data_IF_657786166779
#
_entry.id   IF_657786166779
#
_cell.length_a   1.000
_cell.length_b   1.000
_cell.length_c   1.000
_cell.angle_alpha   90.00
_cell.angle_beta   90.00
_cell.angle_gamma   90.00
#
_symmetry.space_group_name_H-M   'P 1'
#
loop_
_entity.id
_entity.type
_entity.pdbx_description
1 polymer ?
#
# COMPACT_ATOMS: atom_id res chain seq x y z
N UNK A 1 -7.05 -18.36 9.81
CA UNK A 1 -7.15 -16.67 9.02
C UNK A 1 -5.58 -16.61 9.04
N UNK A 2 -5.03 -16.00 8.33
CA UNK A 2 -3.34 -15.84 8.71
C UNK A 2 -3.06 -15.08 9.41
N UNK A 3 -1.62 -15.52 9.94
CA UNK A 3 -1.05 -15.02 10.73
C UNK A 3 0.28 -14.15 10.41
N UNK A 4 0.30 -12.95 10.97
CA UNK A 4 1.67 -12.77 10.56
C UNK A 4 2.76 -11.93 11.96
N UNK A 5 3.98 -12.38 11.63
CA UNK A 5 5.10 -12.22 12.73
C UNK A 5 6.13 -11.87 12.29
N UNK A 6 6.60 -10.91 13.36
CA UNK A 6 7.73 -9.85 13.23
C UNK A 6 9.23 -10.57 12.86
N UNK A 7 9.29 -9.58 12.14
CA UNK A 7 11.13 -10.23 11.53
C UNK A 7 12.14 -9.98 12.22
N UNK A 8 11.88 -9.33 13.21
CA UNK A 8 12.72 -9.49 14.91
C UNK A 8 13.05 -10.03 15.76
N UNK A 9 11.11 -10.38 15.72
CA UNK A 9 10.40 -11.75 17.22
C UNK A 9 9.54 -11.85 16.90
N UNK A 10 9.76 -13.74 16.24
CA UNK A 10 9.03 -14.54 15.65
C UNK A 10 7.55 -14.59 16.45
N UNK A 11 7.64 -14.57 17.37
CA UNK A 11 7.05 -15.18 18.72
C UNK A 11 6.07 -13.40 18.70
N UNK A 12 6.35 -12.39 18.42
CA UNK A 12 5.33 -11.61 18.14
C UNK A 12 4.49 -11.99 16.80
N UNK A 13 3.05 -12.10 17.58
CA UNK A 13 2.13 -12.73 16.06
C UNK A 13 1.16 -11.85 15.83
N UNK A 14 0.55 -11.28 15.11
CA UNK A 14 -0.83 -10.75 14.79
C UNK A 14 -1.39 -11.31 13.88
N UNK A 15 -2.85 -10.78 13.55
CA UNK A 15 -3.66 -10.79 12.61
C UNK A 15 -3.27 -9.44 10.93
N UNK A 16 -3.66 -10.19 10.32
CA UNK A 16 -3.95 -9.21 8.74
C UNK A 16 -4.18 -7.67 9.18
N UNK A 17 -5.22 -7.12 10.07
CA UNK A 17 -5.91 -6.56 10.53
C UNK A 17 -4.81 -5.22 11.13
N UNK A 18 -4.36 -5.96 12.31
CA UNK A 18 -2.99 -5.29 13.44
C UNK A 18 -1.84 -4.83 12.34
N UNK A 19 -1.62 -6.33 11.60
CA UNK A 19 -0.08 -5.81 10.97
C UNK A 19 -0.52 -4.89 9.59
N UNK A 20 -1.39 -4.36 9.21
CA UNK A 20 -1.73 -3.37 8.36
C UNK A 20 -1.89 -2.32 8.91
N UNK A 21 -2.43 -2.18 10.16
CA UNK A 21 -2.94 -0.65 10.58
C UNK A 21 -1.37 -0.17 11.62
N UNK A 22 -0.83 -1.38 12.03
CA UNK A 22 0.36 -0.72 12.58
C UNK A 22 1.19 -0.74 11.32
N UNK A 23 1.73 -1.31 10.19
CA UNK A 23 2.45 -1.43 9.19
C UNK A 23 3.96 -1.64 9.71
N UNK A 24 4.47 -1.38 10.51
CA UNK A 24 5.90 -2.40 11.49
C UNK A 24 5.53 -2.25 12.55
N UNK A 25 5.84 -3.52 13.23
CA UNK A 25 5.76 -3.90 14.31
C UNK A 25 6.84 -3.20 15.54
N UNK A 26 5.91 -3.17 17.02
CA UNK A 26 6.94 -2.55 17.87
C UNK A 26 8.08 -2.39 18.28
N UNK A 27 9.08 -3.74 17.89
CA UNK A 27 10.16 -3.91 17.68
C UNK A 27 11.45 -3.74 16.47
N UNK A 28 10.45 -2.91 15.47
CA UNK A 28 10.87 -2.30 14.30
C UNK A 28 11.31 -3.19 13.19
N UNK A 29 10.36 -4.71 13.31
CA UNK A 29 10.42 -5.19 12.15
C UNK A 29 9.65 -5.54 11.41
N UNK A 30 9.63 -6.30 10.42
CA UNK A 30 8.39 -6.37 9.70
C UNK A 30 7.39 -7.17 9.90
N UNK A 31 6.22 -7.24 9.68
CA UNK A 31 5.33 -8.21 9.18
C UNK A 31 5.40 -9.08 8.05
N UNK A 32 5.37 -9.91 8.69
CA UNK A 32 5.62 -11.06 7.29
C UNK A 32 4.79 -12.19 7.53
N UNK A 33 3.99 -13.33 6.69
CA UNK A 33 3.02 -14.05 7.02
C UNK A 33 3.78 -15.31 7.23
N UNK A 34 2.97 -16.11 8.61
CA UNK A 34 3.73 -17.47 9.13
C UNK A 34 4.41 -18.43 7.98
N UNK A 35 3.65 -17.93 7.14
CA UNK A 35 3.34 -19.12 5.96
C UNK A 35 2.93 -18.59 4.73
N UNK A 36 3.92 -18.85 3.78
CA UNK A 36 3.61 -18.58 2.18
C UNK A 36 2.87 -19.72 1.69
N UNK A 37 1.42 -19.69 1.34
CA UNK A 37 0.82 -21.19 0.74
C UNK A 37 1.26 -21.06 -0.72
N UNK A 38 1.29 -22.15 -1.05
CA UNK A 38 1.16 -22.33 -2.61
C UNK A 38 0.09 -22.25 -3.28
N UNK A 39 0.11 -21.60 -4.56
CA UNK A 39 -0.62 -21.60 -5.06
C UNK A 39 -1.35 -23.21 -5.66
N UNK A 40 -2.47 -23.61 -5.80
CA UNK A 40 -2.88 -25.07 -6.54
C UNK A 40 -2.38 -24.95 -7.52
N UNK A 41 -2.10 -26.11 -8.25
CA UNK A 41 -1.65 -25.88 -9.33
C UNK A 41 -2.30 -26.47 -10.37
N UNK A 42 -3.63 -26.60 -10.18
CA UNK A 42 -5.41 -25.84 -10.58
C UNK A 42 -5.10 -24.33 -11.28
N UNK A 43 -4.63 -23.95 -10.25
CA UNK A 43 -4.56 -22.19 -10.57
C UNK A 43 -3.52 -22.05 -11.27
N UNK A 44 -2.03 -22.39 -11.12
CA UNK A 44 -1.32 -22.04 -11.69
C UNK A 44 -1.55 -22.50 -13.50
N UNK A 45 -2.14 -23.93 -13.55
CA UNK A 45 -2.78 -23.75 -15.31
C UNK A 45 -3.32 -23.12 -15.90
N UNK A 46 -4.33 -22.39 -15.31
CA UNK A 46 -5.37 -21.60 -15.38
C UNK A 46 -4.24 -20.12 -15.65
N UNK A 47 -3.58 -19.92 -14.81
CA UNK A 47 -2.90 -18.51 -15.43
C UNK A 47 -2.80 -17.53 -16.48
N UNK A 48 -2.43 -18.74 -17.32
CA UNK A 48 -2.44 -17.85 -19.07
C UNK A 48 -4.04 -17.30 -19.61
N UNK A 49 -5.07 -17.96 -18.68
CA UNK A 49 -6.72 -17.56 -18.84
C UNK A 49 -6.89 -16.61 -18.23
N UNK A 50 -6.62 -16.25 -16.78
CA UNK A 50 -6.85 -15.35 -16.24
C UNK A 50 -7.26 -13.96 -16.74
N UNK A 51 -7.76 -13.04 -16.32
CA UNK A 51 -7.26 -11.65 -16.63
C UNK A 51 -6.29 -11.52 -15.40
N UNK A 52 -6.13 -10.16 -15.00
CA UNK A 52 -5.11 -9.63 -14.20
C UNK A 52 -5.91 -9.52 -12.83
N UNK A 53 -7.47 -9.27 -12.62
CA UNK A 53 -8.08 -9.32 -11.76
C UNK A 53 -8.28 -10.63 -10.89
N UNK A 54 -8.62 -11.26 -12.01
CA UNK A 54 -8.90 -13.18 -11.54
C UNK A 54 -7.38 -13.10 -10.85
N UNK A 55 -6.30 -13.07 -11.76
CA UNK A 55 -4.44 -13.66 -10.71
C UNK A 55 -4.81 -12.86 -9.56
N UNK A 56 -5.19 -11.63 -8.86
CA UNK A 56 -4.73 -10.38 -8.25
C UNK A 56 -5.77 -11.16 -7.20
N UNK A 57 -7.01 -11.57 -7.44
CA UNK A 57 -8.11 -12.17 -6.29
C UNK A 57 -7.69 -13.56 -6.01
N UNK A 58 -6.78 -14.62 -7.07
CA UNK A 58 -6.39 -15.71 -6.70
C UNK A 58 -5.25 -15.57 -5.56
N UNK A 59 -4.53 -14.97 -5.75
CA UNK A 59 -2.90 -14.49 -5.11
C UNK A 59 -3.63 -14.18 -3.68
N UNK A 60 -4.53 -13.13 -3.87
CA UNK A 60 -4.60 -12.33 -2.40
C UNK A 60 -5.45 -13.20 -1.41
N UNK A 61 -6.36 -14.11 -2.38
CA UNK A 61 -7.17 -14.73 -1.89
C UNK A 61 -6.20 -16.04 -0.76
N UNK A 62 -4.86 -16.94 -1.62
CA UNK A 62 -4.38 -17.48 -1.14
C UNK A 62 -3.52 -16.95 0.19
N UNK A 63 -2.66 -15.43 0.20
CA UNK A 63 -1.84 -14.67 1.12
C UNK A 63 -2.64 -13.92 1.99
N UNK A 64 -4.15 -13.97 2.34
CA UNK A 64 -4.84 -13.13 3.35
C UNK A 64 -6.17 -14.04 3.24
N UNK A 65 -5.98 -14.97 3.13
CA UNK A 65 -6.62 -16.50 3.58
C UNK A 65 -8.88 -15.64 3.63
N UNK A 66 -9.08 -16.16 5.02
CA UNK A 66 -10.57 -15.31 5.01
C UNK A 66 -10.46 -14.19 6.14
N UNK A 67 -9.27 -13.67 5.75
CA UNK A 67 -9.72 -12.58 6.78
C UNK A 67 -10.12 -11.44 6.10
N UNK A 68 -10.38 -11.31 4.86
CA UNK A 68 -11.55 -10.68 4.48
C UNK A 68 -12.85 -11.21 3.30
N UNK A 69 -14.46 -11.02 4.23
CA UNK A 69 -15.05 -11.54 3.16
C UNK A 69 -14.98 -11.42 1.59
N UNK A 70 -15.25 -12.62 0.67
CA UNK A 70 -15.29 -12.50 -0.51
C UNK A 70 -15.40 -11.75 -1.27
N UNK A 71 -16.58 -11.34 -1.42
CA UNK A 71 -17.25 -9.64 -1.61
C UNK A 71 -16.18 -8.80 -1.33
N UNK A 72 -16.12 -8.62 -0.22
CA UNK A 72 -14.97 -7.27 -0.01
C UNK A 72 -13.14 -7.46 -0.66
N UNK A 73 -13.11 -8.68 -1.09
CA UNK A 73 -11.84 -8.92 -1.34
C UNK A 73 -11.97 -8.58 -2.74
N UNK A 74 -13.04 -9.19 -3.86
CA UNK A 74 -13.05 -8.71 -4.84
C UNK A 74 -13.27 -7.09 -5.11
N UNK A 75 -13.73 -6.55 -4.47
CA UNK A 75 -14.03 -5.00 -4.17
C UNK A 75 -12.51 -4.18 -4.30
N UNK A 76 -11.88 -5.04 -3.52
CA UNK A 76 -10.48 -4.38 -3.10
C UNK A 76 -9.80 -4.65 -4.03
N UNK A 77 -9.83 -5.83 -4.15
CA UNK A 77 -9.01 -5.95 -5.71
C UNK A 77 -9.78 -5.20 -7.40
N UNK A 78 -11.34 -4.81 -7.83
CA UNK A 78 -11.16 -4.42 -8.59
C UNK A 78 -11.23 -2.99 -8.23
N UNK A 79 -10.87 -2.32 -7.06
CA UNK A 79 -10.21 -0.92 -6.78
C UNK A 79 -8.73 -0.96 -7.45
N UNK A 80 -7.82 -1.84 -6.70
CA UNK A 80 -6.84 -2.09 -6.80
C UNK A 80 -6.30 -2.12 -8.33
N UNK A 81 -6.74 -3.07 -9.24
CA UNK A 81 -6.44 -3.44 -10.88
C UNK A 81 -7.51 -2.47 -11.38
N UNK A 82 -7.22 -1.46 -11.44
CA UNK A 82 -8.10 -0.12 -12.62
C UNK A 82 -7.02 -0.39 -13.85
N UNK A 83 -5.94 -0.74 -13.71
CA UNK A 83 -5.01 -0.84 -14.67
C UNK A 83 -4.16 -1.84 -15.21
N UNK A 84 -3.57 -1.90 -16.41
CA UNK A 84 -2.87 -3.54 -16.54
C UNK A 84 -1.07 -3.37 -16.47
N UNK A 85 -0.59 -4.15 -16.48
CA UNK A 85 0.88 -4.53 -16.01
C UNK A 85 1.39 -5.58 -17.31
N UNK A 86 1.04 -4.99 -18.43
CA UNK A 86 1.53 -5.77 -19.63
C UNK A 86 3.01 -5.96 -19.95
N UNK A 87 3.28 -7.28 -20.26
CA UNK A 87 4.87 -7.45 -21.05
C UNK A 87 5.17 -7.45 -22.03
N UNK A 88 5.49 -6.55 -22.28
CA UNK A 88 5.84 -6.32 -23.54
C UNK A 88 7.23 -6.38 -24.16
N UNK A 89 7.51 -6.87 -25.35
CA UNK A 89 8.32 -7.66 -25.72
C UNK A 89 9.34 -5.87 -26.74
N UNK A 90 10.59 -5.77 -25.82
CA UNK A 90 11.49 -4.96 -26.47
C UNK A 90 12.57 -4.91 -27.14
N UNK A 91 13.37 -6.18 -27.15
CA UNK A 91 14.17 -7.07 -27.76
C UNK A 91 13.71 -8.47 -28.53
N UNK A 92 14.93 -9.30 -28.99
CA UNK A 92 14.56 -11.04 -29.14
C UNK A 92 14.72 -11.71 -27.57
N UNK A 93 13.95 -12.27 -26.84
CA UNK A 93 13.57 -12.78 -25.61
C UNK A 93 13.90 -11.86 -24.77
N UNK A 94 13.79 -10.60 -25.18
CA UNK A 94 13.90 -9.49 -23.95
C UNK A 94 12.61 -9.01 -23.84
N UNK A 95 12.20 -8.64 -22.39
CA UNK A 95 10.75 -8.05 -22.09
C UNK A 95 10.82 -7.22 -21.02
N UNK A 96 10.02 -6.45 -21.24
CA UNK A 96 9.69 -5.25 -20.04
C UNK A 96 8.10 -5.37 -19.29
N UNK A 97 8.24 -5.52 -18.07
CA UNK A 97 6.75 -5.21 -17.14
C UNK A 97 6.40 -3.87 -16.91
N UNK A 98 5.64 -3.59 -17.49
CA UNK A 98 5.14 -2.02 -17.47
C UNK A 98 4.32 -1.77 -16.34
N UNK A 99 4.93 -1.22 -15.27
CA UNK A 99 4.22 -0.87 -14.06
C UNK A 99 3.83 0.31 -13.93
N UNK A 100 3.54 1.36 -15.36
CA UNK A 100 3.64 2.98 -15.29
C UNK A 100 2.02 3.28 -15.49
N UNK A 101 1.39 2.60 -15.78
CA UNK A 101 -0.08 2.48 -16.31
C UNK A 101 -1.20 3.14 -15.27
N UNK A 102 -0.86 3.04 -14.21
CA UNK A 102 -1.51 3.45 -13.17
C UNK A 102 -1.83 5.59 -12.91
N UNK A 103 -2.67 5.57 -12.29
CA UNK A 103 -3.38 7.25 -12.32
C UNK A 103 -1.99 7.92 -11.95
N UNK A 104 -0.86 7.78 -11.33
CA UNK A 104 -0.04 8.23 -10.86
C UNK A 104 1.50 7.87 -11.83
N UNK A 105 1.56 7.13 -12.28
CA UNK A 105 2.57 6.42 -13.29
C UNK A 105 3.62 5.92 -12.40
N UNK A 106 3.45 5.05 -11.69
CA UNK A 106 4.44 4.66 -10.85
C UNK A 106 4.00 3.47 -10.24
N UNK A 107 4.68 2.30 -10.39
CA UNK A 107 4.79 0.91 -9.51
C UNK A 107 4.20 1.35 -8.49
N UNK A 108 3.94 1.87 -7.52
CA UNK A 108 3.61 2.58 -6.06
C UNK A 108 1.76 2.58 -6.19
N UNK A 109 1.42 2.74 -7.63
CA UNK A 109 -0.13 2.70 -7.11
C UNK A 109 -0.60 1.55 -6.91
N UNK A 110 0.01 0.59 -7.26
CA UNK A 110 -0.82 -1.18 -6.95
C UNK A 110 -0.65 -1.01 -5.44
N UNK A 111 0.39 -0.75 -4.95
CA UNK A 111 0.76 -1.16 -3.65
C UNK A 111 -0.09 0.17 -2.76
N UNK A 112 -0.33 1.15 -3.00
CA UNK A 112 -1.19 2.58 -2.41
C UNK A 112 -2.43 2.19 -2.44
N UNK A 113 -3.00 1.94 -3.43
CA UNK A 113 -4.11 1.17 -3.70
C UNK A 113 -4.87 0.15 -2.98
N UNK A 114 -4.13 -1.00 -3.31
CA UNK A 114 -4.24 -2.25 -1.89
C UNK A 114 -4.32 -2.12 -0.70
N UNK A 115 -3.69 -0.72 -0.09
CA UNK A 115 -3.20 -0.38 1.24
C UNK A 115 -4.56 0.23 1.25
N UNK A 116 -4.78 1.03 0.65
CA UNK A 116 -6.10 1.98 0.69
C UNK A 116 -7.12 1.46 1.06
N UNK A 117 -7.24 0.54 0.51
CA UNK A 117 -8.96 -0.52 0.43
C UNK A 117 -8.85 -1.22 1.77
N UNK A 118 -7.54 -1.83 1.69
CA UNK A 118 -7.73 -2.31 3.39
C UNK A 118 -7.75 -1.75 4.58
N UNK A 119 -7.25 -0.14 4.03
CA UNK A 119 -7.90 0.24 5.58
C UNK A 119 -8.95 1.19 5.70
N UNK A 120 -9.33 1.63 4.57
CA UNK A 120 -10.58 2.05 4.62
C UNK A 120 -11.41 0.75 5.07
N UNK A 121 -11.58 -0.41 4.59
CA UNK A 121 -12.20 -1.44 5.29
C UNK A 121 -11.92 -1.59 6.78
N UNK A 122 -11.07 -1.94 7.39
CA UNK A 122 -10.66 -1.96 8.78
C UNK A 122 -11.33 -0.42 9.32
N UNK A 123 -11.31 0.92 8.40
CA UNK A 123 -11.50 1.82 9.66
C UNK A 123 -13.11 1.88 9.87
N UNK A 124 -13.86 1.43 8.88
CA UNK A 124 -15.36 1.42 9.34
C UNK A 124 -15.32 0.65 10.65
N UNK A 125 -14.70 -0.30 11.08
CA UNK A 125 -15.02 -0.47 12.36
C UNK A 125 -13.90 -0.15 13.27
N UNK A 126 -13.69 1.05 13.64
CA UNK A 126 -12.92 2.27 14.34
C UNK A 126 -13.62 3.35 14.63
N UNK A 127 -13.45 3.69 15.71
CA UNK A 127 -14.61 4.61 16.77
C UNK A 127 -13.38 6.25 16.09
N UNK A 128 -12.39 6.36 15.52
CA UNK A 128 -11.42 7.19 15.36
C UNK A 128 -10.93 6.96 13.70
N UNK A 129 -10.71 7.98 13.26
CA UNK A 129 -10.11 8.83 11.82
C UNK A 129 -8.98 7.94 11.84
N UNK A 130 -8.46 7.19 10.95
CA UNK A 130 -7.06 6.98 10.74
C UNK A 130 -6.18 7.63 9.87
N UNK A 131 -5.27 8.48 10.69
CA UNK A 131 -4.51 9.65 9.98
C UNK A 131 -2.81 8.57 9.26
N UNK A 132 -3.04 8.77 8.32
CA UNK A 132 -1.46 8.37 7.53
C UNK A 132 -1.06 9.52 7.50
N UNK A 133 0.53 9.26 7.66
CA UNK A 133 1.29 10.47 7.50
C UNK A 133 2.69 9.56 6.92
N UNK A 134 2.73 10.51 5.86
CA UNK A 134 4.34 9.97 4.76
C UNK A 134 4.67 11.57 4.41
N UNK A 135 6.06 11.05 4.15
CA UNK A 135 7.25 11.69 3.63
C UNK A 135 7.59 11.72 2.56
N UNK A 136 7.48 12.32 1.58
CA UNK A 136 8.04 12.00 0.29
C UNK A 136 8.93 12.50 -0.62
N UNK A 137 9.45 12.44 -1.36
CA UNK A 137 10.29 12.97 -2.68
C UNK A 137 9.98 13.07 -3.52
N UNK A 138 8.58 12.64 -3.97
CA UNK A 138 7.41 12.84 -5.38
C UNK A 138 6.65 11.66 -5.44
N UNK A 139 7.09 10.54 -6.27
CA UNK A 139 6.29 9.35 -6.16
C UNK A 139 5.50 8.58 -5.17
N UNK A 140 5.86 8.58 -4.47
CA UNK A 140 5.40 7.90 -2.91
C UNK A 140 4.52 8.85 -2.58
N UNK A 141 4.21 10.12 -1.97
CA UNK A 141 3.25 10.96 -2.41
C UNK A 141 2.39 11.05 -2.66
N UNK A 142 2.60 11.31 -4.18
CA UNK A 142 1.26 10.89 -5.28
C UNK A 142 0.67 10.20 -5.03
N UNK A 143 1.25 8.51 -5.11
CA UNK A 143 0.29 7.28 -4.94
C UNK A 143 -0.01 6.99 -4.09
N UNK A 144 0.10 7.89 -2.94
CA UNK A 144 -0.74 7.67 -1.38
C UNK A 144 -1.79 8.27 -1.44
N UNK A 145 -1.52 9.93 -1.96
CA UNK A 145 -2.49 11.21 -1.60
C UNK A 145 -3.67 10.25 -2.65
N UNK A 146 -2.91 9.95 -4.10
CA UNK A 146 -4.50 9.68 -5.44
C UNK A 146 -4.75 8.12 -4.05
N UNK A 147 -4.11 7.34 -4.05
CA UNK A 147 -4.83 6.03 -3.48
C UNK A 147 -6.00 6.25 -2.27
N UNK A 148 -5.74 6.87 -1.59
CA UNK A 148 -6.44 7.31 -0.15
C UNK A 148 -7.32 8.55 -0.28
N UNK A 149 -7.46 9.30 -1.61
CA UNK A 149 -8.56 9.88 -1.74
C UNK A 149 -9.82 9.71 -1.39
N UNK A 150 -10.58 10.61 -1.14
CA UNK A 150 -11.92 10.06 -0.76
C UNK A 150 -12.24 8.96 0.26
N UNK A 151 -10.97 8.34 1.03
CA UNK A 151 -11.38 6.86 1.45
C UNK A 151 -12.02 6.98 2.98
N UNK A 152 -13.10 7.12 3.06
CA UNK A 152 -13.94 6.75 4.24
C UNK A 152 -13.22 6.27 5.31
N UNK A 153 -13.34 7.67 6.86
CA UNK A 153 -12.49 6.99 7.69
C UNK A 153 -10.95 6.72 7.88
N UNK A 154 -10.28 7.67 6.48
CA UNK A 154 -8.84 8.38 6.55
C UNK A 154 -8.45 9.62 6.23
N UNK A 155 -7.39 10.35 7.01
CA UNK A 155 -6.73 11.21 6.20
C UNK A 155 -5.64 10.91 6.38
N UNK A 156 -5.29 11.75 5.22
CA UNK A 156 -3.95 11.68 4.70
C UNK A 156 -2.45 12.72 5.02
N UNK A 157 -1.79 13.41 5.50
CA UNK A 157 -0.81 13.94 5.71
C UNK A 157 0.11 14.09 4.66
N UNK A 158 0.71 14.28 4.23
CA UNK A 158 1.85 14.43 2.67
C UNK A 158 2.81 15.49 3.37
N UNK A 159 4.22 15.13 3.61
CA UNK A 159 4.98 16.16 3.86
C UNK A 159 6.27 15.66 2.93
N UNK A 160 6.84 16.95 2.42
CA UNK A 160 7.61 17.12 1.07
C UNK A 160 8.40 18.49 1.31
N UNK A 161 9.89 18.45 0.66
CA UNK A 161 10.90 19.41 1.07
C UNK A 161 10.52 20.34 -0.33
N UNK A 162 10.51 21.81 0.10
CA UNK A 162 10.38 23.11 -0.89
C UNK A 162 11.21 23.13 -1.44
N UNK A 163 10.67 22.86 -3.13
CA UNK A 163 11.70 23.12 -4.24
C UNK A 163 12.60 21.87 -4.51
N UNK A 164 11.98 20.67 -3.86
CA UNK A 164 12.69 19.67 -4.05
C UNK A 164 11.88 18.61 -4.68
N UNK A 165 11.16 18.76 -5.19
CA UNK A 165 9.94 17.99 -6.15
C UNK A 165 9.86 18.54 -7.39
N UNK A 166 9.92 17.53 -8.49
CA UNK A 166 9.47 18.29 -9.95
C UNK A 166 8.16 18.69 -10.02
N UNK A 167 7.69 20.05 -10.82
CA UNK A 167 6.06 20.60 -10.53
C UNK A 167 5.08 19.09 -10.67
N UNK A 168 5.58 18.48 -11.58
CA UNK A 168 4.72 17.61 -12.20
C UNK A 168 3.89 16.53 -10.82
N UNK A 169 5.14 16.57 -10.19
CA UNK A 169 4.78 15.12 -8.95
C UNK A 169 3.99 16.10 -8.08
N UNK A 170 4.67 17.54 -8.27
CA UNK A 170 3.91 18.56 -6.48
C UNK A 170 2.51 18.37 -7.17
N UNK A 171 2.08 19.05 -8.03
CA UNK A 171 0.84 18.80 -8.37
C UNK A 171 -0.17 17.64 -8.69
N UNK A 172 0.21 16.16 -8.70
CA UNK A 172 -0.38 15.15 -8.28
C UNK A 172 -0.94 14.95 -6.93
N UNK A 173 -0.75 15.71 -5.97
CA UNK A 173 -0.71 15.60 -4.73
C UNK A 173 -0.93 17.13 -3.56
N UNK A 174 -0.61 17.67 -4.24
CA UNK A 174 -0.99 19.50 -3.72
C UNK A 174 -2.33 19.68 -4.22
N UNK A 175 -3.04 19.10 -5.53
CA UNK A 175 -4.27 19.91 -5.68
C UNK A 175 -5.64 18.92 -6.02
N UNK A 176 -5.22 17.42 -4.78
CA UNK A 176 -6.49 16.46 -4.75
C UNK A 176 -7.40 17.21 -3.50
N UNK A 177 -6.95 18.02 -2.82
CA UNK A 177 -8.11 18.51 -1.58
C UNK A 177 -8.73 17.47 -0.63
N UNK A 178 -9.58 17.66 -0.65
CA UNK A 178 -10.62 16.55 0.54
C UNK A 178 -10.21 15.98 1.69
N UNK A 179 -9.83 14.88 2.35
CA UNK A 179 -9.12 14.23 3.37
C UNK A 179 -7.47 14.36 3.55
N UNK A 180 -7.19 14.99 1.82
CA UNK A 180 -5.27 15.18 1.60
C UNK A 180 -5.16 16.31 2.39
N UNK A 181 -4.08 16.45 3.23
CA UNK A 181 -3.67 18.07 3.90
C UNK A 181 -1.83 17.31 3.30
N UNK A 182 -1.48 18.91 2.31
CA UNK A 182 -0.21 18.78 2.30
C UNK A 182 0.60 19.93 2.39
N UNK A 183 1.93 19.44 3.33
CA UNK A 183 2.94 20.34 4.38
C UNK A 183 4.30 20.40 3.55
N UNK A 184 4.18 21.37 2.77
CA UNK A 184 5.34 21.36 2.73
C UNK A 184 6.69 22.59 3.83
N UNK A 185 7.67 21.58 3.57
CA UNK A 185 8.82 21.55 4.49
C UNK A 185 9.70 22.28 4.05
N UNK A 186 10.09 23.41 4.72
CA UNK A 186 11.46 24.39 4.34
C UNK A 186 12.71 23.31 5.05
N UNK A 187 12.98 22.35 4.05
CA UNK A 187 14.43 21.61 4.22
C UNK A 187 14.45 20.61 3.39
N UNK A 188 14.52 19.21 3.59
CA UNK A 188 15.10 18.42 2.86
C UNK A 188 14.26 17.30 3.09
N UNK A 189 14.54 15.89 1.84
CA UNK A 189 13.78 14.89 2.18
C UNK A 189 13.66 14.39 3.89
N UNK A 190 15.23 13.79 4.09
CA UNK A 190 15.26 13.66 5.00
C UNK A 190 14.55 14.35 6.58
N UNK A 191 14.96 15.18 6.51
CA UNK A 191 14.04 16.01 7.01
C UNK A 191 12.54 16.17 7.57
N UNK A 192 11.94 15.64 6.69
CA UNK A 192 10.40 15.18 6.17
C UNK A 192 10.20 13.88 6.80
N UNK A 193 11.11 13.05 6.61
CA UNK A 193 11.11 11.70 7.09
C UNK A 193 11.69 11.75 8.83
N UNK A 194 12.64 12.75 9.17
CA UNK A 194 12.46 13.41 10.46
C UNK A 194 11.59 13.15 11.53
N UNK A 195 10.55 14.51 10.78
CA UNK A 195 9.40 14.79 10.98
C UNK A 195 8.22 13.77 11.75
N UNK A 196 8.34 12.92 10.33
CA UNK A 196 7.50 12.19 10.24
C UNK A 196 7.81 11.12 11.61
N UNK A 197 8.62 10.66 11.80
CA UNK A 197 9.41 9.72 12.92
C UNK A 197 8.83 10.27 14.27
N UNK A 198 9.25 12.14 13.97
CA UNK A 198 9.03 12.17 15.41
C UNK A 198 7.50 12.20 16.15
N UNK A 199 7.00 12.61 15.40
CA UNK A 199 5.40 12.72 14.81
C UNK A 199 4.77 10.80 15.31
N UNK A 200 5.60 9.77 15.10
CA UNK A 200 5.22 8.64 15.76
C UNK A 200 6.02 8.27 17.33
N UNK A 201 6.64 9.12 17.57
CA UNK A 201 7.18 8.94 19.08
C UNK A 201 6.56 9.90 19.98
N UNK A 202 5.55 10.83 19.11
CA UNK A 202 5.03 11.91 20.06
C UNK A 202 3.74 11.72 21.07
N UNK A 203 3.49 11.78 21.79
CA UNK A 203 2.49 11.14 22.97
C UNK A 203 1.21 11.73 22.80
N UNK A 204 1.55 12.90 22.62
CA UNK A 204 0.17 13.90 21.84
C UNK A 204 -0.69 13.56 21.25
N UNK A 205 0.47 13.69 19.85
CA UNK A 205 -0.26 13.40 18.73
C UNK A 205 -1.13 12.12 18.86
N UNK A 206 -0.08 10.76 19.40
CA UNK A 206 -0.96 9.43 19.21
C UNK A 206 -2.28 9.86 20.05
N UNK A 207 -2.50 10.14 20.99
CA UNK A 207 -4.02 11.11 21.79
C UNK A 207 -4.48 11.55 20.97
N UNK A 208 -4.42 12.49 20.09
CA UNK A 208 -5.24 13.07 19.33
C UNK A 208 -5.64 12.52 17.85
N UNK A 209 -4.86 11.92 17.37
CA UNK A 209 -4.63 11.30 16.26
C UNK A 209 -4.32 9.49 16.29
N UNK A 210 -5.34 8.69 15.71
CA UNK A 210 -4.61 7.52 15.20
C UNK A 210 -3.41 7.26 14.42
N UNK A 211 -3.03 7.52 14.04
CA UNK A 211 -1.41 7.56 13.28
C UNK A 211 -1.41 6.43 13.09
N UNK A 212 -0.97 6.36 11.87
CA UNK A 212 -0.63 5.11 10.40
C UNK A 212 0.40 5.77 9.98
N UNK A 213 1.04 4.82 9.14
CA UNK A 213 2.31 4.68 8.05
C UNK A 213 1.63 4.20 6.81
N UNK A 214 1.94 4.93 5.76
CA UNK A 214 1.88 4.04 4.12
C UNK A 214 3.37 3.96 3.49
N UNK A 215 4.46 3.52 4.54
CA UNK A 215 5.39 3.08 4.22
C UNK A 215 5.45 1.64 3.56
N UNK A 216 6.50 1.55 2.13
CA UNK A 216 6.51 0.34 1.14
C UNK A 216 6.71 -0.50 1.89
N UNK A 217 7.00 -1.11 3.24
CA UNK A 217 7.28 -1.88 3.93
C UNK A 217 6.09 -2.54 4.60
N UNK A 218 5.32 -1.87 4.74
CA UNK A 218 3.40 -2.01 5.05
C UNK A 218 3.58 -3.60 4.15
N UNK A 219 2.80 -4.94 5.00
CA UNK A 219 2.46 -6.19 4.01
C UNK A 219 1.60 -5.66 3.23
N UNK A 220 0.31 -4.79 3.24
CA UNK A 220 -0.31 -4.78 2.14
C UNK A 220 -0.10 -3.76 1.23
N UNK A 221 1.51 -3.08 1.50
CA UNK A 221 1.98 -2.66 -0.23
C UNK A 221 2.90 -3.65 -0.65
N UNK A 222 3.34 -4.87 -0.05
CA UNK A 222 4.12 -5.87 -0.30
C UNK A 222 3.21 -6.99 -1.19
N UNK A 223 2.07 -7.22 -1.00
CA UNK A 223 0.94 -8.14 -0.78
C UNK A 223 0.97 -8.12 -2.53
N UNK A 224 0.58 -7.05 -3.28
CA UNK A 224 0.10 -6.48 -4.43
C UNK A 224 1.18 -6.81 -6.02
N UNK A 225 2.32 -6.53 -4.83
CA UNK A 225 3.53 -6.38 -5.86
C UNK A 225 4.14 -7.93 -6.62
N UNK A 226 3.32 -8.81 -5.96
CA UNK A 226 3.34 -10.18 -6.82
C UNK A 226 1.89 -10.07 -7.20
N UNK A 227 0.99 -9.69 -7.61
CA UNK A 227 -0.19 -9.93 -8.54
C UNK A 227 0.54 -9.83 -10.02
N UNK A 228 1.63 -8.71 -10.34
CA UNK A 228 2.06 -8.23 -11.36
C UNK A 228 3.38 -9.19 -11.68
N UNK A 229 4.26 -9.90 -10.83
CA UNK A 229 4.57 -11.18 -11.70
C UNK A 229 3.89 -12.41 -11.85
N UNK A 230 2.81 -12.71 -10.95
CA UNK A 230 2.18 -13.97 -11.63
C UNK A 230 1.65 -13.38 -13.04
N UNK A 231 1.34 -11.97 -13.57
CA UNK A 231 0.70 -11.24 -14.72
C UNK A 231 1.61 -11.67 -15.52
N UNK A 232 2.42 -11.47 -15.69
CA UNK A 232 3.93 -11.94 -16.64
C UNK A 232 4.70 -12.91 -16.34
N UNK A 233 4.31 -14.32 -15.72
CA UNK A 233 4.45 -15.31 -15.54
C UNK A 233 3.18 -16.28 -16.57
#
# INVERSE_FOLDING_TARGET
KMKFYSTNNRNHVVDLREAVIQGLAPDNGLYMPETIPQLSDSVIKKLPTLTFKEIGYEVAKNLIGNDLPDQELHKLIDHTLRFDAPLVQVETDVYALELFHGPTLAFKDFGARFLAGLLGYFAKAQSREITILVATSGDTGSAVANAFLNVAGTRVVVLYPSGKVSEAQEKQFTTLGGNITVLEVNGTFDDCQRLVKQAFLDTELKQKFFLTSANSINIARLIPQSFYYFRAY
#
